data_IF_994846519914
#
_entry.id   IF_994846519914
#
_cell.length_a   1.000
_cell.length_b   1.000
_cell.length_c   1.000
_cell.angle_alpha   90.00
_cell.angle_beta   90.00
_cell.angle_gamma   90.00
#
_symmetry.space_group_name_H-M   'P 1'
#
loop_
_entity.id
_entity.type
_entity.pdbx_description
1 polymer ?
#
# COMPACT_ATOMS: atom_id res chain seq x y z
N UNK A 1 -57.94 -37.27 -27.95
CA UNK A 1 -59.10 -36.86 -27.35
C UNK A 1 -59.47 -36.83 -25.68
N UNK A 2 -60.21 -35.73 -25.57
CA UNK A 2 -60.75 -35.81 -24.19
C UNK A 2 -59.96 -35.10 -22.91
N UNK A 3 -60.01 -34.07 -21.74
CA UNK A 3 -60.66 -33.02 -21.72
C UNK A 3 -60.78 -32.03 -20.89
N UNK A 4 -60.41 -31.04 -21.23
CA UNK A 4 -60.62 -29.95 -19.80
C UNK A 4 -61.56 -30.39 -18.65
N UNK A 5 -61.07 -29.37 -17.71
CA UNK A 5 -62.10 -28.77 -16.82
C UNK A 5 -61.25 -28.51 -15.29
N UNK A 6 -61.29 -27.52 -15.56
CA UNK A 6 -62.65 -26.75 -14.25
C UNK A 6 -62.43 -26.81 -13.52
N UNK A 7 -62.10 -25.87 -12.18
CA UNK A 7 -63.03 -24.64 -12.16
C UNK A 7 -62.24 -23.84 -10.55
N UNK A 8 -61.85 -22.59 -10.42
CA UNK A 8 -62.13 -22.31 -9.62
C UNK A 8 -63.07 -22.26 -8.27
N UNK A 9 -62.45 -22.18 -7.28
CA UNK A 9 -63.35 -21.56 -5.65
C UNK A 9 -62.20 -21.54 -5.07
N UNK A 10 -62.29 -20.12 -4.45
CA UNK A 10 -61.30 -20.06 -3.24
C UNK A 10 -60.48 -18.31 -2.71
N UNK A 11 -61.11 -17.74 -3.93
CA UNK A 11 -61.62 -16.05 -3.06
C UNK A 11 -62.66 -15.72 -2.35
N UNK A 12 -62.57 -16.13 -1.36
CA UNK A 12 -63.41 -15.35 0.11
C UNK A 12 -63.34 -16.81 1.07
N UNK A 13 -61.91 -15.89 1.72
CA UNK A 13 -62.01 -16.00 3.51
C UNK A 13 -60.29 -15.87 4.02
N UNK A 14 -60.03 -14.21 3.92
CA UNK A 14 -59.24 -13.40 3.88
C UNK A 14 -59.23 -11.78 4.15
N UNK A 15 -60.94 -11.89 5.55
CA UNK A 15 -60.80 -10.88 5.48
C UNK A 15 -61.72 -10.65 7.24
N UNK A 16 -60.75 -10.75 8.57
CA UNK A 16 -61.62 -10.67 9.36
C UNK A 16 -60.43 -11.58 10.40
N UNK A 17 -59.05 -11.12 10.67
CA UNK A 17 -58.35 -11.10 11.83
C UNK A 17 -57.49 -9.82 11.96
N UNK A 18 -57.53 -8.66 11.90
CA UNK A 18 -56.73 -7.53 12.08
C UNK A 18 -57.54 -6.48 12.86
N UNK A 19 -57.53 -6.61 14.17
CA UNK A 19 -57.96 -5.96 15.14
C UNK A 19 -58.19 -6.25 16.82
N UNK A 20 -56.83 -6.57 17.04
CA UNK A 20 -56.49 -7.18 18.55
C UNK A 20 -55.35 -7.46 18.71
N UNK A 21 -54.19 -6.33 18.81
CA UNK A 21 -52.81 -6.55 19.61
C UNK A 21 -52.32 -5.00 19.73
N UNK A 22 -52.88 -4.45 20.37
CA UNK A 22 -52.65 -2.96 20.48
C UNK A 22 -52.93 -2.67 22.37
N UNK A 23 -51.98 -3.13 23.20
CA UNK A 23 -51.74 -2.91 24.77
C UNK A 23 -51.09 -3.44 25.53
N UNK A 24 -50.11 -3.69 25.32
CA UNK A 24 -49.00 -4.33 25.96
C UNK A 24 -47.45 -4.26 25.83
N UNK A 25 -47.10 -3.23 26.75
CA UNK A 25 -45.49 -2.97 27.08
C UNK A 25 -44.74 -1.93 26.19
N UNK A 26 -45.09 -0.60 26.81
CA UNK A 26 -44.25 0.34 26.92
C UNK A 26 -43.41 0.39 28.20
N UNK A 27 -42.58 -0.88 28.49
CA UNK A 27 -40.84 -1.35 29.23
C UNK A 27 -40.35 -2.10 28.57
N UNK A 28 -39.66 -1.65 27.48
CA UNK A 28 -38.08 -2.20 27.06
C UNK A 28 -37.02 -1.00 27.60
N UNK A 29 -36.78 -1.77 27.78
CA UNK A 29 -35.30 -1.07 28.16
C UNK A 29 -34.35 -0.72 26.42
N UNK A 30 -34.77 0.70 26.07
CA UNK A 30 -33.81 1.01 24.92
C UNK A 30 -32.32 0.77 25.70
N UNK A 31 -31.84 -0.26 25.53
CA UNK A 31 -30.46 -0.11 25.38
C UNK A 31 -29.95 0.28 23.85
N UNK A 32 -29.24 1.12 23.91
CA UNK A 32 -28.58 1.87 22.87
C UNK A 32 -27.94 0.79 21.93
N UNK A 33 -28.35 0.07 21.17
CA UNK A 33 -27.34 -0.22 20.22
C UNK A 33 -26.30 0.42 19.96
N UNK A 34 -25.09 0.45 20.36
CA UNK A 34 -24.40 1.48 20.25
C UNK A 34 -23.67 0.83 18.49
N UNK A 35 -24.20 2.20 18.04
CA UNK A 35 -24.01 1.93 16.31
C UNK A 35 -22.41 1.95 16.24
N UNK A 36 -22.09 0.45 15.36
CA UNK A 36 -20.62 0.56 15.63
C UNK A 36 -20.00 1.71 14.48
N UNK A 37 -19.28 2.64 14.66
CA UNK A 37 -18.65 3.59 13.81
C UNK A 37 -17.62 2.48 12.40
N UNK A 38 -17.85 2.85 11.51
CA UNK A 38 -17.13 2.16 10.19
C UNK A 38 -16.41 3.63 9.58
N UNK A 39 -14.96 3.14 9.37
CA UNK A 39 -13.99 3.97 8.46
C UNK A 39 -14.12 3.21 7.17
N UNK A 40 -13.47 3.47 6.55
CA UNK A 40 -12.49 2.76 5.54
C UNK A 40 -11.47 3.41 4.58
N UNK A 41 -10.10 2.46 5.31
CA UNK A 41 -8.89 2.89 4.65
C UNK A 41 -8.81 2.28 3.11
N UNK A 42 -8.21 3.04 1.99
CA UNK A 42 -8.07 2.71 1.19
C UNK A 42 -6.09 2.88 1.01
N UNK A 43 -6.09 1.71 0.70
CA UNK A 43 -3.95 1.60 0.64
C UNK A 43 -3.36 0.66 -0.32
N UNK A 44 -2.40 0.95 -0.11
CA UNK A 44 -1.65 0.11 -1.28
C UNK A 44 -0.99 -1.17 -1.26
N UNK A 45 -0.93 -2.27 -1.72
CA UNK A 45 -1.31 -3.29 -1.83
C UNK A 45 -0.42 -4.01 -1.14
N UNK A 46 1.33 -3.71 -0.68
CA UNK A 46 1.82 -4.16 0.20
C UNK A 46 1.98 -4.21 1.71
N UNK A 47 0.88 -3.12 1.89
CA UNK A 47 0.61 -2.78 3.42
C UNK A 47 -0.80 -4.22 3.84
N UNK A 48 -1.19 -5.03 2.81
CA UNK A 48 -2.42 -5.86 3.18
C UNK A 48 -1.89 -6.22 4.77
N UNK A 49 -1.26 -7.18 4.96
CA UNK A 49 -1.22 -7.94 6.26
C UNK A 49 -0.48 -7.01 7.17
N UNK A 50 -0.21 -5.82 6.83
CA UNK A 50 0.08 -4.94 8.21
C UNK A 50 -1.22 -4.32 8.62
N UNK A 51 -1.87 -4.07 7.82
CA UNK A 51 -3.40 -3.26 7.91
C UNK A 51 -4.28 -4.24 8.69
N UNK A 52 -4.50 -5.58 8.18
CA UNK A 52 -5.26 -7.04 8.71
C UNK A 52 -4.80 -6.57 10.37
N UNK A 53 -3.41 -6.74 10.81
CA UNK A 53 -3.49 -7.01 12.07
C UNK A 53 -3.36 -5.57 12.95
N UNK A 54 -3.03 -4.55 11.95
CA UNK A 54 -3.65 -2.97 12.73
C UNK A 54 -5.07 -2.65 13.19
N UNK A 55 -5.84 -3.29 12.35
CA UNK A 55 -7.33 -2.58 12.75
C UNK A 55 -7.30 -3.71 13.49
N UNK A 56 -7.09 -4.69 13.77
CA UNK A 56 -7.79 -5.77 15.38
C UNK A 56 -7.09 -4.85 16.47
N UNK A 57 -5.93 -4.47 15.85
CA UNK A 57 -5.51 -3.78 17.13
C UNK A 57 -5.93 -2.64 17.78
N UNK A 58 -6.05 -1.43 16.73
CA UNK A 58 -6.52 -0.52 16.49
C UNK A 58 -8.06 -0.35 16.94
N UNK A 59 -8.99 -1.31 16.91
CA UNK A 59 -10.36 -1.54 17.16
C UNK A 59 -10.56 -2.23 18.95
N UNK A 60 -9.75 -2.65 19.12
CA UNK A 60 -9.23 -3.39 20.61
C UNK A 60 -9.19 -1.75 21.35
N UNK A 61 -8.15 -0.95 21.02
CA UNK A 61 -7.47 0.17 21.46
C UNK A 61 -8.30 0.94 21.33
N UNK A 62 -9.62 1.63 20.24
CA UNK A 62 -10.45 2.65 20.31
C UNK A 62 -11.78 1.73 21.41
N UNK A 63 -11.63 0.88 21.33
CA UNK A 63 -13.01 0.68 22.60
C UNK A 63 -12.22 0.69 24.00
N UNK A 64 -11.54 0.47 24.44
CA UNK A 64 -10.98 0.87 25.29
C UNK A 64 -10.17 2.01 25.86
N UNK A 65 -10.37 2.73 25.02
CA UNK A 65 -10.42 4.35 25.49
C UNK A 65 -11.70 4.65 25.33
N UNK A 66 -12.20 4.74 24.38
CA UNK A 66 -13.68 5.52 23.86
C UNK A 66 -14.71 4.42 24.49
N UNK A 67 -14.66 3.52 24.55
CA UNK A 67 -15.73 2.90 24.90
C UNK A 67 -16.95 2.58 24.06
N UNK A 68 -16.60 2.64 22.65
CA UNK A 68 -17.35 2.84 21.19
C UNK A 68 -16.30 1.51 20.52
N UNK A 69 -17.98 0.82 19.90
CA UNK A 69 -16.84 -0.44 18.86
C UNK A 69 -16.88 0.69 17.47
N UNK A 70 -15.88 0.05 16.94
CA UNK A 70 -15.38 0.57 15.66
C UNK A 70 -15.07 -0.82 14.53
N UNK A 71 -15.31 -0.45 13.05
CA UNK A 71 -14.72 -1.45 11.95
C UNK A 71 -14.21 -0.60 11.05
N UNK A 72 -12.89 -1.39 10.82
CA UNK A 72 -12.35 -0.58 9.53
C UNK A 72 -12.68 -1.66 8.26
N UNK A 73 -13.09 -0.90 7.19
CA UNK A 73 -13.13 -1.64 6.19
C UNK A 73 -11.79 -1.25 4.95
N UNK A 74 -10.96 -1.98 4.18
CA UNK A 74 -9.77 -2.47 3.64
C UNK A 74 -10.04 -2.37 2.47
N UNK A 75 -9.81 -1.24 1.53
CA UNK A 75 -9.31 -1.93 -0.18
C UNK A 75 -7.85 -1.39 -0.23
N UNK A 76 -7.38 -2.37 -0.96
CA UNK A 76 -5.89 -2.70 -1.29
C UNK A 76 -5.67 -2.96 -3.20
N UNK A 77 -4.35 -2.18 -3.67
CA UNK A 77 -4.28 -2.02 -4.83
C UNK A 77 -2.97 -0.87 -5.33
N UNK A 78 -2.83 -0.86 -6.39
CA UNK A 78 -1.70 -0.17 -7.06
C UNK A 78 -1.94 1.53 -6.22
N UNK A 79 -0.81 1.93 -5.84
CA UNK A 79 -1.16 3.40 -4.79
C UNK A 79 -1.21 4.01 -6.17
N UNK A 80 -1.51 4.84 -7.41
CA UNK A 80 -1.87 5.79 -7.99
C UNK A 80 -3.41 4.87 -8.73
N UNK A 81 -3.40 4.00 -8.66
CA UNK A 81 -5.06 3.55 -8.83
C UNK A 81 -5.99 3.78 -7.84
N UNK A 82 -5.50 3.27 -6.45
CA UNK A 82 -6.06 3.92 -5.49
C UNK A 82 -6.54 5.35 -5.30
N UNK A 83 -5.22 6.22 -5.35
CA UNK A 83 -5.83 7.58 -5.26
C UNK A 83 -6.84 7.74 -6.24
N UNK A 84 -6.48 7.51 -7.70
CA UNK A 84 -7.48 7.27 -8.59
C UNK A 84 -9.14 7.57 -8.48
N UNK A 85 -8.96 6.33 -7.65
CA UNK A 85 -10.40 5.49 -7.41
C UNK A 85 -11.10 6.67 -6.13
N UNK A 86 -10.40 7.42 -5.56
CA UNK A 86 -10.43 8.07 -4.09
C UNK A 86 -11.57 9.61 -5.28
N UNK A 87 -10.47 10.08 -5.90
CA UNK A 87 -10.89 11.27 -6.42
C UNK A 87 -12.52 10.62 -7.54
N UNK A 88 -12.09 9.25 -8.25
CA UNK A 88 -13.95 9.20 -8.64
C UNK A 88 -15.10 8.69 -7.71
N UNK A 89 -14.54 9.17 -6.69
CA UNK A 89 -15.92 8.86 -5.58
C UNK A 89 -15.95 7.66 -4.90
N UNK A 90 -14.63 7.13 -4.11
CA UNK A 90 -14.89 5.96 -3.35
C UNK A 90 -14.55 6.79 -1.79
N UNK A 91 -15.77 6.57 -1.17
CA UNK A 91 -15.92 6.96 0.02
C UNK A 91 -15.09 6.45 0.74
N UNK A 92 -13.70 7.20 1.06
CA UNK A 92 -12.18 6.54 1.86
C UNK A 92 -12.53 7.50 3.01
N UNK A 93 -12.36 6.96 4.08
CA UNK A 93 -12.50 7.71 5.23
C UNK A 93 -10.80 8.51 5.61
N UNK A 94 -9.74 7.53 5.21
CA UNK A 94 -8.17 7.31 5.32
C UNK A 94 -7.29 6.94 4.08
N UNK A 95 -6.29 7.56 3.84
CA UNK A 95 -5.32 6.97 2.72
C UNK A 95 -4.37 6.49 3.39
N UNK A 96 -3.66 5.36 2.74
CA UNK A 96 -2.17 5.24 2.90
C UNK A 96 -1.37 3.93 1.99
N UNK A 97 -1.34 5.65 1.13
CA UNK A 97 -0.42 5.05 0.24
C UNK A 97 1.03 5.27 -0.22
N UNK A 98 1.43 4.43 -1.18
CA UNK A 98 2.92 4.67 -1.23
C UNK A 98 3.84 5.54 -1.67
N UNK A 99 3.24 6.60 -2.14
CA UNK A 99 3.45 8.30 -2.43
C UNK A 99 2.83 9.12 -2.05
N UNK A 100 3.44 9.93 -1.40
CA UNK A 100 3.20 11.72 -1.34
C UNK A 100 2.33 12.28 -2.73
N UNK A 101 2.75 11.82 -3.62
CA UNK A 101 2.05 12.37 -5.34
C UNK A 101 0.84 11.74 -5.11
N UNK A 102 0.67 10.79 -4.68
CA UNK A 102 -0.64 10.34 -4.95
C UNK A 102 -1.53 10.61 -3.77
N UNK A 103 -1.26 11.33 -2.79
CA UNK A 103 -2.16 12.21 -1.96
C UNK A 103 -2.31 13.26 -2.01
N UNK A 104 -1.56 14.32 -3.15
CA UNK A 104 -1.37 15.29 -3.42
C UNK A 104 -2.68 15.49 -4.42
N UNK A 105 -2.81 14.70 -5.04
CA UNK A 105 -3.28 13.93 -6.49
C UNK A 105 -4.77 14.26 -6.00
N UNK A 106 -5.01 13.65 -4.67
CA UNK A 106 -6.00 13.88 -3.93
C UNK A 106 -6.46 15.33 -3.26
N UNK A 107 -5.53 15.89 -2.71
CA UNK A 107 -5.46 16.67 -2.18
C UNK A 107 -5.90 18.05 -3.34
N UNK A 108 -5.65 17.95 -4.35
CA UNK A 108 -5.29 18.81 -5.36
C UNK A 108 -6.70 18.98 -6.15
N UNK A 109 -7.82 17.53 -6.23
CA UNK A 109 -9.25 17.77 -6.08
C UNK A 109 -10.30 18.36 -4.77
N UNK A 110 -9.40 18.64 -3.52
CA UNK A 110 -10.25 19.11 -2.75
C UNK A 110 -10.89 18.66 -1.41
N UNK A 111 -10.55 16.90 -1.85
CA UNK A 111 -10.88 16.47 -0.91
C UNK A 111 -10.29 15.94 0.30
N UNK A 112 -8.83 16.19 0.55
CA UNK A 112 -7.81 16.48 1.72
C UNK A 112 -7.46 17.68 2.10
N UNK A 113 -7.01 18.23 2.74
CA UNK A 113 -7.12 19.80 3.01
C UNK A 113 -5.52 19.84 2.72
N UNK A 114 -4.81 21.17 2.65
CA UNK A 114 -3.80 21.42 2.30
C UNK A 114 -2.51 21.21 3.48
N UNK A 115 -2.04 20.69 3.19
CA UNK A 115 -0.81 20.66 4.45
C UNK A 115 -0.88 19.49 5.13
N UNK A 116 -1.35 18.57 4.50
CA UNK A 116 -2.15 17.22 4.84
C UNK A 116 -0.70 16.65 5.70
N UNK A 117 0.67 17.40 4.81
CA UNK A 117 2.16 16.47 5.34
C UNK A 117 2.39 17.01 6.45
N UNK A 118 1.98 17.97 7.06
CA UNK A 118 2.54 18.20 8.39
C UNK A 118 1.23 17.94 9.36
N UNK A 119 0.16 16.81 9.13
CA UNK A 119 -0.82 16.73 10.17
C UNK A 119 -0.15 15.49 11.24
N UNK A 120 0.86 14.87 10.88
CA UNK A 120 1.30 13.68 11.34
C UNK A 120 2.95 13.68 11.69
N UNK A 121 3.56 13.47 12.64
CA UNK A 121 5.02 13.43 12.44
C UNK A 121 5.95 12.47 11.16
N UNK A 122 6.85 12.88 11.18
CA UNK A 122 7.39 12.36 9.87
C UNK A 122 7.67 12.60 8.59
N UNK A 123 6.54 13.61 7.83
CA UNK A 123 5.83 14.14 6.64
C UNK A 123 4.54 13.08 6.59
N UNK A 124 4.02 13.33 7.64
CA UNK A 124 2.85 12.00 7.55
C UNK A 124 3.29 10.55 7.19
N UNK A 125 4.28 10.51 7.71
CA UNK A 125 4.82 8.68 7.22
C UNK A 125 5.52 8.33 8.46
N UNK A 126 4.46 7.21 8.85
CA UNK A 126 4.67 6.40 10.07
C UNK A 126 5.52 5.10 10.27
N UNK A 127 5.54 5.07 8.97
CA UNK A 127 6.95 3.67 8.57
C UNK A 127 7.22 4.16 7.42
N UNK A 128 8.47 3.36 6.86
CA UNK A 128 9.12 3.43 5.91
C UNK A 128 9.74 2.10 5.38
N UNK A 129 10.13 1.55 4.57
CA UNK A 129 10.43 0.62 3.10
C UNK A 129 11.91 1.22 2.86
N UNK A 130 12.52 0.26 1.95
CA UNK A 130 13.52 0.49 1.15
C UNK A 130 13.48 -0.58 -0.13
N UNK A 131 14.26 -0.29 -0.66
CA UNK A 131 14.34 -1.40 -1.98
C UNK A 131 15.69 -2.39 -2.65
N UNK A 132 15.01 -3.72 -1.56
CA UNK A 132 16.33 -4.77 -2.17
C UNK A 132 16.04 -5.86 -3.04
N UNK A 133 16.93 -6.77 -3.36
CA UNK A 133 16.68 -7.76 -4.06
C UNK A 133 16.62 -9.33 -3.79
N UNK A 134 15.40 -9.93 -4.50
CA UNK A 134 15.11 -10.96 -3.86
C UNK A 134 15.56 -12.07 -4.93
N UNK A 135 16.17 -12.78 -5.02
CA UNK A 135 16.91 -13.62 -5.57
C UNK A 135 16.43 -15.50 -5.00
N UNK A 136 16.72 -16.24 -5.71
CA UNK A 136 16.25 -17.89 -5.34
C UNK A 136 17.18 -17.88 -4.68
N UNK A 137 17.27 -19.26 -3.72
CA UNK A 137 18.44 -19.98 -3.00
C UNK A 137 19.39 -20.31 -3.70
N UNK A 138 20.54 -20.11 -3.41
CA UNK A 138 22.05 -20.00 -4.11
C UNK A 138 22.17 -19.27 -4.85
N UNK A 139 21.45 -17.87 -5.01
CA UNK A 139 21.66 -16.89 -5.68
C UNK A 139 22.48 -17.25 -7.58
N UNK A 140 22.16 -18.42 -8.45
CA UNK A 140 22.81 -18.73 -9.67
C UNK A 140 23.07 -17.74 -10.46
N UNK A 141 22.75 -16.60 -10.40
CA UNK A 141 23.50 -15.65 -11.07
C UNK A 141 24.81 -14.44 -10.35
N UNK A 142 24.60 -14.82 -9.37
CA UNK A 142 25.92 -14.00 -8.29
C UNK A 142 25.56 -12.60 -8.35
N UNK A 143 24.35 -12.27 -8.12
CA UNK A 143 23.46 -11.12 -7.86
C UNK A 143 23.89 -10.53 -6.86
N UNK A 144 24.44 -9.44 -6.99
CA UNK A 144 25.65 -8.81 -5.67
C UNK A 144 24.72 -7.58 -5.64
N UNK A 145 25.02 -6.33 -6.19
CA UNK A 145 24.27 -5.40 -6.59
C UNK A 145 24.13 -4.77 -7.94
N UNK A 146 23.27 -3.87 -8.24
CA UNK A 146 22.54 -3.27 -9.29
C UNK A 146 22.96 -3.50 -10.42
N UNK A 147 24.47 -3.10 -10.69
CA UNK A 147 25.40 -3.59 -11.96
C UNK A 147 25.06 -5.23 -12.63
N UNK A 148 24.80 -6.02 -11.47
CA UNK A 148 24.87 -7.45 -11.84
C UNK A 148 23.32 -7.67 -12.93
N UNK A 149 22.19 -6.63 -12.64
CA UNK A 149 21.40 -6.52 -12.78
C UNK A 149 21.10 -6.18 -14.43
N UNK A 150 22.37 -6.02 -15.01
CA UNK A 150 22.13 -5.22 -16.24
C UNK A 150 22.84 -6.74 -17.18
N UNK A 151 23.78 -7.33 -16.58
CA UNK A 151 24.06 -8.49 -17.22
C UNK A 151 23.34 -9.14 -18.29
N UNK A 152 23.52 -9.76 -19.21
CA UNK A 152 22.90 -10.07 -20.58
C UNK A 152 21.99 -11.44 -20.51
N UNK A 153 22.03 -12.23 -19.07
CA UNK A 153 21.70 -13.28 -18.91
C UNK A 153 20.81 -13.31 -17.76
N UNK A 154 20.28 -12.26 -17.52
CA UNK A 154 19.87 -11.46 -16.43
C UNK A 154 18.49 -11.31 -16.63
N UNK A 155 17.34 -11.72 -16.65
CA UNK A 155 16.03 -11.54 -16.29
C UNK A 155 15.50 -11.06 -14.91
N UNK A 156 15.33 -10.01 -14.86
CA UNK A 156 14.55 -8.79 -14.05
C UNK A 156 13.23 -8.81 -13.86
N UNK A 157 12.08 -9.11 -12.81
CA UNK A 157 11.29 -8.90 -12.54
C UNK A 157 10.67 -7.31 -12.00
N UNK A 158 10.26 -6.35 -12.14
CA UNK A 158 9.66 -5.34 -11.37
C UNK A 158 8.50 -4.56 -12.09
N UNK A 159 7.25 -4.34 -11.18
CA UNK A 159 6.45 -3.46 -11.40
C UNK A 159 6.71 -2.14 -12.26
N UNK A 160 5.31 -1.80 -13.16
CA UNK A 160 5.15 -0.73 -13.70
C UNK A 160 5.36 0.86 -13.26
N UNK A 161 6.06 1.65 -13.36
CA UNK A 161 6.09 3.00 -12.80
C UNK A 161 4.48 3.89 -12.98
N UNK A 162 3.78 2.99 -13.94
CA UNK A 162 2.76 4.00 -14.72
C UNK A 162 1.63 3.82 -14.06
N UNK A 163 1.73 2.86 -13.51
CA UNK A 163 0.31 1.84 -12.17
C UNK A 163 1.00 2.10 -11.17
N UNK A 164 1.83 2.10 -10.76
CA UNK A 164 2.79 1.15 -9.35
C UNK A 164 3.25 2.10 -8.66
N UNK A 165 2.87 3.03 -7.40
CA UNK A 165 3.78 3.71 -7.01
C UNK A 165 5.01 3.23 -5.95
N UNK A 166 5.23 1.73 -5.57
CA UNK A 166 6.04 1.01 -5.48
C UNK A 166 7.43 0.79 -6.64
N UNK A 167 6.88 1.15 -8.07
CA UNK A 167 7.74 0.76 -9.17
C UNK A 167 8.26 2.19 -9.16
N UNK A 168 8.05 3.45 -8.68
CA UNK A 168 8.66 4.65 -8.86
C UNK A 168 9.50 4.81 -7.70
N UNK A 169 9.73 3.93 -6.64
CA UNK A 169 10.62 3.73 -5.92
C UNK A 169 11.91 2.96 -6.51
N UNK A 170 11.13 1.75 -6.44
CA UNK A 170 12.31 1.05 -7.80
C UNK A 170 13.25 1.41 -8.58
N UNK A 171 12.84 2.33 -9.07
CA UNK A 171 13.30 3.41 -10.28
C UNK A 171 14.07 4.27 -9.98
N UNK A 172 13.72 5.27 -9.07
CA UNK A 172 14.42 6.20 -8.28
C UNK A 172 15.83 5.47 -7.28
N UNK A 173 15.44 4.18 -7.03
CA UNK A 173 16.54 3.35 -6.39
C UNK A 173 17.89 3.13 -7.43
N UNK A 174 17.34 2.25 -8.26
CA UNK A 174 18.35 2.16 -9.86
C UNK A 174 18.77 3.76 -9.90
N UNK A 175 18.23 4.70 -10.00
CA UNK A 175 18.97 5.86 -10.74
C UNK A 175 19.36 6.60 -9.55
N UNK A 176 19.32 6.29 -8.28
CA UNK A 176 20.19 6.61 -6.95
C UNK A 176 21.91 6.03 -7.11
N UNK A 177 21.94 4.43 -7.63
CA UNK A 177 22.70 3.53 -7.61
C UNK A 177 23.67 4.35 -9.25
N UNK A 178 22.77 4.56 -9.99
CA UNK A 178 23.77 5.13 -11.11
C UNK A 178 23.93 6.39 -11.09
N UNK A 179 23.52 7.61 -10.20
CA UNK A 179 24.27 8.37 -10.18
C UNK A 179 25.39 8.27 -9.25
N UNK A 180 25.09 7.99 -8.37
CA UNK A 180 26.82 7.40 -7.26
C UNK A 180 27.35 6.95 -8.30
N UNK A 181 27.66 5.89 -8.73
CA UNK A 181 28.63 5.44 -9.92
C UNK A 181 29.34 5.88 -11.10
N UNK A 182 28.05 6.17 -11.66
CA UNK A 182 28.71 7.12 -13.17
C UNK A 182 28.48 8.69 -12.57
N UNK A 183 29.26 9.40 -13.76
CA UNK A 183 29.58 10.70 -13.62
C UNK A 183 28.94 11.11 -14.72
N UNK A 184 29.08 10.70 -16.11
CA UNK A 184 28.49 10.85 -17.02
C UNK A 184 27.16 10.64 -17.46
N UNK A 185 26.18 11.68 -17.61
CA UNK A 185 24.69 11.51 -17.66
C UNK A 185 24.49 10.41 -19.30
N UNK A 186 25.04 10.55 -19.98
CA UNK A 186 25.16 9.22 -20.83
C UNK A 186 25.39 7.65 -20.29
N UNK A 187 26.40 7.71 -19.45
CA UNK A 187 26.48 6.13 -18.92
C UNK A 187 25.04 6.03 -17.95
N UNK A 188 24.61 6.87 -17.16
CA UNK A 188 23.52 6.67 -16.09
C UNK A 188 22.55 6.14 -17.25
N UNK A 189 22.02 6.55 -18.05
CA UNK A 189 20.56 6.44 -18.70
C UNK A 189 21.08 5.35 -19.51
N UNK A 190 22.46 5.17 -19.99
CA UNK A 190 22.41 3.98 -20.56
C UNK A 190 22.07 2.18 -19.76
N UNK A 191 22.69 2.89 -18.81
CA UNK A 191 22.87 1.99 -17.24
C UNK A 191 20.86 1.68 -17.09
N UNK A 192 20.20 2.65 -16.61
CA UNK A 192 18.67 2.75 -16.92
C UNK A 192 18.01 2.28 -17.99
N UNK A 193 18.87 2.41 -19.11
CA UNK A 193 18.11 1.82 -20.16
C UNK A 193 18.04 0.09 -20.21
N UNK A 194 19.50 -0.15 -20.10
CA UNK A 194 19.71 -1.89 -20.12
C UNK A 194 19.50 -2.55 -19.21
N UNK A 195 19.18 -1.50 -17.71
CA UNK A 195 18.37 -2.30 -16.44
C UNK A 195 16.94 -2.70 -17.25
N UNK A 196 15.98 -1.39 -17.60
CA UNK A 196 14.92 -2.08 -18.21
C UNK A 196 14.51 -2.98 -19.79
N UNK A 197 15.90 -2.70 -20.26
CA UNK A 197 15.66 -3.72 -21.22
C UNK A 197 16.05 -5.68 -20.49
N UNK A 198 16.40 -5.57 -19.68
CA UNK A 198 16.06 -7.26 -19.08
C UNK A 198 15.40 -7.35 -18.23
N UNK A 199 13.89 -6.65 -18.05
CA UNK A 199 13.02 -6.67 -17.48
C UNK A 199 12.11 -7.29 -18.38
N UNK A 200 11.83 -8.41 -18.32
CA UNK A 200 11.05 -9.52 -18.45
C UNK A 200 9.51 -9.82 -18.54
N UNK A 201 9.06 -9.47 -17.07
CA UNK A 201 7.62 -9.17 -16.95
C UNK A 201 7.41 -7.70 -16.01
N UNK A 202 6.72 -6.68 -16.34
CA UNK A 202 6.34 -5.44 -15.75
C UNK A 202 4.95 -5.39 -14.98
N UNK A 203 4.45 -5.72 -14.12
CA UNK A 203 3.38 -6.32 -13.47
C UNK A 203 3.11 -4.58 -13.06
N UNK A 204 1.37 -5.13 -13.23
CA UNK A 204 0.89 -3.51 -12.60
C UNK A 204 0.85 -2.73 -11.40
N UNK A 205 1.62 -3.78 -10.11
CA UNK A 205 1.92 -3.00 -8.79
C UNK A 205 2.63 -4.90 -8.07
N UNK A 206 3.18 -4.06 -7.06
CA UNK A 206 4.82 -4.81 -6.35
C UNK A 206 4.04 -6.25 -5.92
N UNK A 207 2.69 -6.73 -5.49
CA UNK A 207 2.28 -7.63 -5.38
C UNK A 207 2.37 -8.57 -6.62
N UNK A 208 1.65 -8.34 -7.65
CA UNK A 208 1.88 -9.13 -9.00
C UNK A 208 3.01 -9.85 -8.90
N UNK A 209 4.18 -8.34 -8.97
CA UNK A 209 5.46 -9.03 -9.77
C UNK A 209 6.22 -9.58 -8.44
N UNK A 210 5.82 -9.58 -7.03
CA UNK A 210 6.45 -10.91 -6.45
C UNK A 210 5.49 -12.18 -6.35
N UNK A 211 4.32 -12.15 -6.55
CA UNK A 211 3.17 -13.06 -7.30
C UNK A 211 3.73 -13.82 -8.62
N UNK A 212 4.44 -12.96 -9.54
CA UNK A 212 5.14 -13.15 -10.59
C UNK A 212 6.37 -13.87 -10.94
N UNK A 213 7.00 -13.59 -9.72
CA UNK A 213 8.85 -14.08 -9.38
C UNK A 213 8.19 -15.08 -8.30
N UNK A 214 7.52 -15.36 -7.62
CA UNK A 214 7.45 -16.42 -6.43
C UNK A 214 6.58 -17.75 -6.98
N UNK A 215 5.41 -17.51 -6.96
CA UNK A 215 4.39 -18.62 -7.33
C UNK A 215 4.56 -18.62 -9.12
N UNK A 216 5.27 -18.05 -10.31
CA UNK A 216 5.26 -18.59 -11.47
C UNK A 216 6.46 -18.92 -11.54
N UNK A 217 7.74 -18.42 -10.88
CA UNK A 217 8.81 -18.60 -11.20
C UNK A 217 9.51 -18.25 -12.26
N UNK A 218 9.16 -16.73 -12.18
CA UNK A 218 9.66 -15.89 -13.15
C UNK A 218 11.06 -15.19 -13.13
N UNK A 219 11.59 -15.10 -13.71
CA UNK A 219 12.75 -13.93 -13.95
C UNK A 219 13.84 -14.62 -12.54
N UNK A 220 14.93 -13.70 -12.51
CA UNK A 220 16.02 -14.98 -11.85
C UNK A 220 16.48 -13.82 -10.50
N UNK A 221 16.16 -12.42 -10.75
CA UNK A 221 15.87 -11.47 -9.62
C UNK A 221 14.73 -10.81 -9.71
N UNK A 222 13.72 -10.00 -8.45
CA UNK A 222 13.14 -9.88 -8.34
C UNK A 222 13.59 -8.19 -7.64
N UNK A 223 13.30 -6.90 -7.80
CA UNK A 223 13.54 -5.64 -7.73
C UNK A 223 12.49 -5.25 -6.58
N UNK A 224 12.16 -5.63 -5.43
CA UNK A 224 11.40 -6.03 -4.40
C UNK A 224 11.69 -4.64 -3.15
N UNK A 225 10.07 -4.19 -2.61
CA UNK A 225 10.35 -3.72 -1.18
C UNK A 225 10.77 -4.59 -0.35
N UNK A 226 11.56 -4.01 0.54
CA UNK A 226 12.37 -4.88 2.01
C UNK A 226 10.80 -5.43 2.76
N UNK A 227 9.88 -5.44 2.61
CA UNK A 227 8.97 -6.01 3.50
C UNK A 227 8.22 -6.67 2.41
N UNK A 228 8.41 -7.18 1.34
CA UNK A 228 7.61 -8.03 0.72
C UNK A 228 9.06 -8.99 0.70
N UNK A 229 9.96 -8.78 0.28
CA UNK A 229 10.99 -9.77 0.45
C UNK A 229 11.01 -9.91 1.86
N UNK A 230 11.11 -9.50 2.85
CA UNK A 230 11.19 -10.12 4.19
C UNK A 230 9.82 -11.55 4.33
N UNK A 231 8.94 -10.65 3.88
CA UNK A 231 7.61 -11.78 4.44
C UNK A 231 7.63 -12.67 3.18
N UNK A 232 7.99 -12.78 2.04
CA UNK A 232 8.44 -13.61 1.19
C UNK A 232 9.60 -14.70 2.20
N UNK A 233 10.45 -14.52 2.49
CA UNK A 233 11.09 -15.22 3.42
C UNK A 233 10.45 -15.93 4.28
N UNK A 234 10.07 -15.72 5.19
CA UNK A 234 9.56 -16.12 6.26
C UNK A 234 8.65 -17.32 6.20
N UNK A 235 7.82 -16.96 4.64
CA UNK A 235 7.00 -18.09 3.74
C UNK A 235 7.66 -19.29 3.09
N UNK A 236 9.07 -18.93 2.48
CA UNK A 236 9.75 -19.43 2.06
C UNK A 236 11.25 -19.28 2.36
N UNK A 237 11.29 -19.63 3.61
CA UNK A 237 12.57 -19.47 4.22
C UNK A 237 13.99 -20.18 3.56
N UNK A 238 13.54 -21.61 2.80
CA UNK A 238 14.71 -22.31 2.12
C UNK A 238 14.52 -21.98 0.79
N UNK A 239 13.81 -21.42 0.17
CA UNK A 239 13.83 -21.43 -1.36
C UNK A 239 14.14 -19.77 -1.87
N UNK A 240 14.20 -18.90 -1.01
CA UNK A 240 14.82 -17.29 -1.23
C UNK A 240 15.75 -16.92 -0.75
N UNK A 241 16.56 -16.04 -0.81
CA UNK A 241 16.85 -14.79 -0.12
C UNK A 241 17.01 -13.28 -0.56
N UNK A 242 17.85 -12.34 0.42
CA UNK A 242 17.58 -10.92 -0.31
C UNK A 242 18.94 -10.62 -0.22
N UNK A 243 19.18 -10.11 -1.21
CA UNK A 243 20.74 -9.31 -1.68
C UNK A 243 20.43 -7.66 -1.24
N UNK A 244 21.01 -7.27 -0.73
CA UNK A 244 20.94 -5.75 0.11
C UNK A 244 21.90 -4.94 -0.85
N UNK A 245 21.50 -3.80 -1.76
CA UNK A 245 22.12 -3.24 -2.71
C UNK A 245 23.07 -2.29 -1.87
N UNK A 246 24.54 -2.14 -2.67
CA UNK A 246 25.06 -0.91 -2.27
C UNK A 246 24.57 0.74 -2.06
N UNK A 247 23.70 0.89 -2.95
CA UNK A 247 22.88 1.77 -2.86
C UNK A 247 21.43 1.81 -3.03
N UNK A 248 20.18 2.30 -2.20
CA UNK A 248 18.78 2.24 -2.65
C UNK A 248 18.33 3.45 -1.68
N UNK A 249 16.68 3.34 -1.43
CA UNK A 249 16.32 4.73 -1.30
C UNK A 249 15.36 4.51 -0.33
N UNK A 250 14.83 5.61 0.56
CA UNK A 250 14.28 5.74 1.67
C UNK A 250 12.43 5.36 1.15
N UNK A 251 12.07 4.59 1.11
CA UNK A 251 10.97 4.78 0.86
C UNK A 251 9.70 4.96 1.61
N UNK A 252 9.01 6.50 1.92
CA UNK A 252 8.29 6.81 3.11
C UNK A 252 6.96 6.73 2.39
N UNK A 253 6.07 5.82 2.68
CA UNK A 253 4.46 5.67 2.49
C UNK A 253 3.89 6.66 3.20
N UNK A 254 3.42 7.48 2.73
CA UNK A 254 2.38 8.50 3.38
C UNK A 254 0.83 8.10 3.91
N UNK A 255 0.48 8.71 5.02
CA UNK A 255 -1.03 8.97 5.17
C UNK A 255 -1.78 9.88 5.26
N UNK A 256 -3.14 10.01 5.09
CA UNK A 256 -3.74 11.50 5.21
C UNK A 256 -5.10 11.24 5.61
N UNK A 257 -6.21 11.78 6.28
CA UNK A 257 -7.23 12.30 6.08
C UNK A 257 -8.05 12.54 4.98
N UNK A 258 -8.77 11.69 4.44
CA UNK A 258 -9.99 11.96 3.39
C UNK A 258 -10.72 13.39 3.81
N UNK A 259 -10.21 14.59 4.20
CA UNK A 259 -11.21 15.49 4.85
C UNK A 259 -12.63 15.31 4.82
N UNK A 260 -12.91 15.79 3.14
CA UNK A 260 -14.15 16.24 2.92
C UNK A 260 -14.75 14.60 3.19
N UNK A 261 -14.26 13.59 2.91
CA UNK A 261 -15.83 12.08 3.31
C UNK A 261 -15.66 11.89 4.48
N UNK A 262 -14.60 12.32 5.18
CA UNK A 262 -14.95 11.73 7.06
C UNK A 262 -15.72 12.86 7.21
N UNK A 263 -15.62 14.35 6.90
CA UNK A 263 -16.75 15.02 7.99
C UNK A 263 -18.05 15.08 7.17
N UNK A 264 -17.76 14.92 6.08
CA UNK A 264 -19.42 13.96 5.06
C UNK A 264 -19.58 12.60 6.31
N UNK A 265 -19.07 11.76 6.49
CA UNK A 265 -19.42 10.45 7.11
C UNK A 265 -19.19 11.04 8.46
N UNK A 266 -18.71 11.62 9.09
CA UNK A 266 -18.71 12.13 10.71
C UNK A 266 -17.92 11.56 11.26
N UNK A 267 -16.45 10.83 10.42
CA UNK A 267 -15.76 10.24 11.14
C UNK A 267 -14.61 10.75 11.07
N UNK A 268 -14.34 12.22 11.11
CA UNK A 268 -13.06 12.61 11.21
C UNK A 268 -12.89 12.23 12.66
N UNK A 269 -13.05 12.75 13.71
CA UNK A 269 -12.17 12.22 15.17
C UNK A 269 -11.38 10.64 15.02
N UNK A 270 -12.21 9.54 14.70
CA UNK A 270 -11.70 8.62 14.55
C UNK A 270 -10.67 8.11 13.34
N UNK A 271 -11.02 8.82 12.18
CA UNK A 271 -9.93 9.17 10.92
C UNK A 271 -8.49 9.26 11.79
N UNK A 272 -8.80 10.36 12.35
CA UNK A 272 -7.53 11.23 12.65
C UNK A 272 -6.61 10.33 13.80
N UNK A 273 -7.46 9.55 14.71
CA UNK A 273 -6.98 8.61 15.95
C UNK A 273 -6.68 7.75 15.14
N UNK A 274 -6.76 6.55 14.12
CA UNK A 274 -6.82 6.20 13.56
C UNK A 274 -5.16 6.55 12.97
N UNK A 275 -4.97 7.23 12.37
CA UNK A 275 -3.88 7.63 11.76
C UNK A 275 -2.62 7.88 12.72
N UNK A 276 -2.89 8.98 13.66
CA UNK A 276 -2.32 8.89 15.02
C UNK A 276 -1.65 7.83 15.41
N UNK A 277 -2.62 6.64 15.52
CA UNK A 277 -2.17 5.23 16.21
C UNK A 277 -0.86 4.78 15.96
N UNK A 278 -0.78 4.86 14.64
CA UNK A 278 0.23 4.07 13.76
C UNK A 278 1.70 4.75 14.32
N UNK A 279 1.71 5.72 15.86
CA UNK A 279 2.33 6.21 15.59
C UNK A 279 3.03 5.56 16.97
N UNK A 280 1.97 5.20 17.61
CA UNK A 280 2.24 4.41 19.06
C UNK A 280 3.42 3.06 18.73
N UNK A 281 4.19 3.07 20.07
CA UNK A 281 4.65 1.89 20.36
C UNK A 281 4.68 0.41 20.41
N UNK A 282 3.33 -0.02 20.02
CA UNK A 282 2.58 -1.11 19.80
C UNK A 282 2.43 -0.92 18.39
N UNK A 283 1.89 0.03 17.69
CA UNK A 283 1.96 -0.18 16.57
C UNK A 283 3.18 0.56 15.44
N UNK A 284 3.98 0.40 16.02
CA UNK A 284 5.53 0.50 15.65
C UNK A 284 6.07 -0.49 15.39
N UNK A 285 6.10 -1.13 16.77
CA UNK A 285 6.59 -2.89 16.60
C UNK A 285 5.52 -3.72 15.70
N UNK A 286 4.59 -3.50 15.47
CA UNK A 286 3.95 -3.80 14.41
C UNK A 286 4.23 -4.39 13.06
N UNK A 287 4.42 -2.84 12.80
CA UNK A 287 5.13 -2.29 11.43
C UNK A 287 6.33 -3.20 11.60
N UNK A 288 7.15 -2.94 12.36
CA UNK A 288 8.43 -3.84 12.36
C UNK A 288 8.38 -5.36 11.91
N UNK A 289 7.59 -5.63 12.96
CA UNK A 289 7.01 -7.19 12.54
C UNK A 289 6.24 -7.52 11.37
N UNK A 290 5.89 -6.43 10.61
CA UNK A 290 5.56 -6.66 9.11
C UNK A 290 6.37 -6.39 8.17
N UNK A 291 7.93 -6.03 8.26
CA UNK A 291 8.83 -5.81 7.79
C UNK A 291 9.11 -4.12 6.99
N UNK A 292 8.19 -3.58 8.11
CA UNK A 292 8.43 -2.14 7.44
C UNK A 292 9.79 -1.67 8.88
N UNK A 293 10.20 -0.84 8.18
CA UNK A 293 10.98 0.19 9.45
C UNK A 293 10.11 1.39 9.95
N UNK A 294 10.23 1.20 11.34
CA UNK A 294 9.97 2.21 12.22
C UNK A 294 10.25 3.77 12.14
N UNK A 295 9.48 4.58 12.42
CA UNK A 295 9.94 5.89 12.32
C UNK A 295 10.47 5.89 13.48
N UNK A 296 10.43 5.43 14.45
CA UNK A 296 10.58 5.12 15.94
C UNK A 296 12.15 4.62 16.09
N UNK A 297 13.23 5.81 16.25
CA UNK A 297 14.65 4.75 16.32
C UNK A 297 14.62 3.66 17.43
N UNK A 298 13.99 4.25 18.26
CA UNK A 298 14.56 3.25 19.28
C UNK A 298 13.64 2.14 19.40
N UNK A 299 12.66 1.79 18.70
CA UNK A 299 11.79 0.70 18.15
C UNK A 299 12.75 -0.18 17.22
N UNK A 300 13.09 0.77 15.72
CA UNK A 300 13.84 0.02 14.79
C UNK A 300 15.60 -0.52 15.11
N UNK A 301 16.05 0.10 16.30
CA UNK A 301 16.95 -0.52 16.85
C UNK A 301 16.98 -1.76 17.54
N UNK A 302 15.63 -2.03 18.18
CA UNK A 302 15.16 -3.42 18.50
C UNK A 302 15.03 -4.25 17.38
N UNK A 303 15.11 -3.78 16.10
CA UNK A 303 15.05 -5.18 14.88
C UNK A 303 16.30 -4.85 13.96
N UNK A 304 17.59 -4.28 14.33
CA UNK A 304 18.78 -4.33 14.08
C UNK A 304 19.24 -5.67 13.33
N UNK A 305 18.47 -6.49 13.95
CA UNK A 305 19.23 -8.01 13.11
C UNK A 305 18.02 -8.35 12.09
N UNK A 306 17.02 -7.40 11.49
CA UNK A 306 15.87 -7.48 10.67
C UNK A 306 16.28 -6.65 9.40
N UNK A 307 16.82 -5.42 9.89
CA UNK A 307 16.87 -4.54 9.16
C UNK A 307 18.33 -4.01 8.87
N UNK A 308 18.89 -4.41 7.37
CA UNK A 308 20.64 -3.45 7.01
C UNK A 308 20.35 -2.02 7.11
N UNK A 309 21.17 -1.67 8.28
CA UNK A 309 20.41 -0.44 8.36
C UNK A 309 21.70 0.45 7.77
N UNK A 310 22.95 -0.25 7.12
CA UNK A 310 24.10 0.17 6.60
C UNK A 310 23.66 0.45 5.16
N UNK A 311 22.54 0.30 4.60
CA UNK A 311 22.43 0.47 3.11
C UNK A 311 22.56 1.88 3.22
N UNK A 312 22.98 2.64 1.80
CA UNK A 312 23.16 3.91 1.56
C UNK A 312 21.94 4.36 1.11
N UNK A 313 20.91 4.98 2.12
CA UNK A 313 19.75 5.52 0.90
C UNK A 313 19.84 6.98 0.78
N UNK A 314 19.33 7.10 -0.70
CA UNK A 314 18.87 8.41 -1.14
C UNK A 314 17.72 8.71 -0.66
N UNK A 315 17.12 10.01 -0.90
CA UNK A 315 15.77 10.40 -0.37
C UNK A 315 15.23 11.17 -1.82
N UNK A 316 13.41 11.21 -1.70
CA UNK A 316 12.79 11.59 -2.66
C UNK A 316 13.81 13.22 -2.78
N UNK A 317 14.20 13.72 -1.45
CA UNK A 317 14.69 15.17 -1.96
C UNK A 317 15.93 15.60 -2.60
N UNK A 318 16.50 14.03 -2.89
CA UNK A 318 18.13 13.87 -3.80
C UNK A 318 17.31 14.43 -5.41
N UNK A 319 15.92 13.77 -5.16
CA UNK A 319 15.48 14.50 -6.80
C UNK A 319 14.77 15.29 -7.08
N UNK A 320 14.97 16.06 -5.80
CA UNK A 320 13.90 17.51 -5.86
C UNK A 320 12.70 17.58 -5.82
N UNK A 321 12.08 16.08 -5.07
CA UNK A 321 10.43 16.01 -4.65
C UNK A 321 10.18 15.52 -5.66
N UNK A 322 8.60 15.00 -5.10
CA UNK A 322 7.94 14.08 -6.03
C UNK A 322 7.56 14.90 -7.60
N UNK A 323 6.75 16.25 -7.25
CA UNK A 323 6.55 16.90 -8.63
C UNK A 323 7.55 16.90 -9.26
N UNK A 324 8.66 17.33 -8.93
CA UNK A 324 9.83 17.16 -10.03
C UNK A 324 10.64 15.66 -10.50
N UNK A 325 10.24 14.43 -9.77
CA UNK A 325 10.46 13.43 -10.06
C UNK A 325 9.34 13.23 -10.92
N UNK A 326 8.25 13.34 -10.69
CA UNK A 326 7.21 13.14 -11.72
C UNK A 326 7.34 13.73 -13.10
N UNK A 327 7.79 15.03 -13.49
CA UNK A 327 7.99 15.78 -14.44
C UNK A 327 9.11 15.32 -15.47
N UNK A 328 10.34 14.70 -14.38
CA UNK A 328 11.00 13.98 -14.92
C UNK A 328 11.27 12.75 -15.79
N UNK A 329 10.31 12.27 -14.60
CA UNK A 329 10.73 10.18 -15.22
C UNK A 329 9.61 9.76 -15.23
N UNK A 330 8.28 10.32 -14.68
CA UNK A 330 7.53 9.54 -14.77
C UNK A 330 6.19 10.12 -15.71
N UNK A 331 6.01 11.29 -15.97
CA UNK A 331 4.79 11.77 -16.88
C UNK A 331 5.02 11.43 -17.84
N UNK A 332 3.69 11.60 -19.10
CA UNK A 332 3.62 10.70 -20.51
C UNK A 332 4.66 11.62 -21.14
N UNK A 333 5.64 11.17 -21.49
CA UNK A 333 6.94 11.28 -22.79
C UNK A 333 8.28 11.85 -22.05
N UNK A 334 7.90 11.22 -20.04
CA UNK A 334 9.24 11.68 -19.59
C UNK A 334 10.33 10.53 -19.81
N UNK A 335 11.31 10.54 -19.10
CA UNK A 335 12.52 9.95 -18.78
C UNK A 335 12.18 8.13 -19.39
N UNK A 336 11.34 8.04 -18.60
CA UNK A 336 10.85 6.43 -18.38
C UNK A 336 10.59 6.10 -19.88
N UNK A 337 9.89 6.50 -20.59
CA UNK A 337 9.22 5.89 -21.45
C UNK A 337 10.28 6.47 -22.76
N UNK A 338 11.17 7.05 -22.63
CA UNK A 338 12.22 7.01 -23.26
C UNK A 338 12.94 5.92 -23.37
N UNK A 339 13.20 5.26 -22.52
CA UNK A 339 14.34 4.03 -21.48
C UNK A 339 13.47 2.74 -22.22
N UNK A 340 12.01 2.98 -22.03
CA UNK A 340 11.42 1.63 -22.11
C UNK A 340 10.37 1.69 -22.96
N UNK A 341 10.46 1.52 -24.34
CA UNK A 341 9.72 1.79 -25.43
C UNK A 341 9.01 0.42 -25.61
N UNK A 342 7.31 0.53 -25.17
CA UNK A 342 6.42 -0.35 -25.48
C UNK A 342 6.59 -1.41 -26.13
#
# INVERSE_FOLDING_TARGET
MRKRKDMRLGKKVLLLSMAAVLAIGAAGCGGKKDDVITITNVSYDPTRELYERYNDMFEQYYKEQYGQDIKVIQSHGGSGSQARSVVEGCNADVVTLALEHDIDLISANGLIDPGWIDEFDKDSAPYTSTIVFLVRKGNAKDIKDWDDLVKDDVEVITPDPKSSGGACWNFLAALAYARTTYSDEADIWQFMKKLYQNVSVMDSGARGSTTTFVENGKGDVLIAWENEAIATLREYPEDYEIVNPSVSILAQSSVAVVDDNAKHNGTESVSTEYLKYLYSDDAQRLAAESGYRPTNEKILAEYADVFDLDIKQWTIDDFGGWDKAYEDFFDDGAKFDEIYDY
#
